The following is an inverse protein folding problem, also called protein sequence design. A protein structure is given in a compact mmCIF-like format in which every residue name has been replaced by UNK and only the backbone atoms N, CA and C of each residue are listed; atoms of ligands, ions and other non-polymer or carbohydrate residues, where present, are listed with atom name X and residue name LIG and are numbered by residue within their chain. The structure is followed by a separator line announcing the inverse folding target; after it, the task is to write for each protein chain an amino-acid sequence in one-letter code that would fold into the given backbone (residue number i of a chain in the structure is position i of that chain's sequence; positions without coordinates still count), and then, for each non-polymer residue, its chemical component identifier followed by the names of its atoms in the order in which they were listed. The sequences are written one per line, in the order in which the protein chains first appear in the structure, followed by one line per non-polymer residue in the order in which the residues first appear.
data_IF_027024526410
#
_entry.id   IF_027024526410
#
_cell.length_a   1.000
_cell.length_b   1.000
_cell.length_c   1.000
_cell.angle_alpha   90.00
_cell.angle_beta   90.00
_cell.angle_gamma   90.00
#
_symmetry.space_group_name_H-M   'P 1'
#
loop_
_entity.id
_entity.type
_entity.pdbx_description
1 polymer ?
#
# COMPACT_ATOMS: atom_id res chain seq x y z
N UNK A 1 67.17 20.54 2.32
CA UNK A 1 66.18 20.30 1.39
C UNK A 1 65.02 19.18 2.18
N UNK A 2 64.35 20.05 2.53
CA UNK A 2 63.21 19.31 3.40
C UNK A 2 62.03 18.72 2.90
N UNK A 3 61.80 17.53 2.58
CA UNK A 3 61.12 16.54 1.87
C UNK A 3 59.90 16.37 3.24
N UNK A 4 58.74 17.39 2.22
CA UNK A 4 57.56 17.20 2.83
C UNK A 4 56.90 16.01 2.98
N UNK A 5 56.18 15.27 3.54
CA UNK A 5 55.42 14.34 3.71
C UNK A 5 53.79 14.78 3.05
N UNK A 6 53.58 14.20 1.63
CA UNK A 6 52.38 14.53 0.91
C UNK A 6 51.24 13.41 1.70
N UNK A 7 50.71 13.57 2.72
CA UNK A 7 49.48 13.08 3.49
C UNK A 7 48.36 13.23 2.65
N UNK A 8 47.86 12.07 1.59
CA UNK A 8 47.05 12.50 0.83
C UNK A 8 46.17 11.51 1.56
N UNK A 9 45.25 12.77 2.54
CA UNK A 9 44.32 12.21 3.66
C UNK A 9 43.07 11.86 2.27
N UNK A 10 42.62 10.60 2.08
CA UNK A 10 41.82 9.87 1.28
C UNK A 10 40.56 9.97 2.19
N UNK A 11 39.77 11.38 1.96
CA UNK A 11 38.60 10.73 2.83
C UNK A 11 37.49 10.09 1.98
N UNK A 12 37.03 8.88 2.32
CA UNK A 12 36.11 7.97 1.71
C UNK A 12 34.96 8.32 2.54
N UNK A 13 34.50 9.31 1.54
CA UNK A 13 32.67 9.66 1.49
C UNK A 13 32.03 8.24 1.47
N UNK A 14 31.41 8.04 2.72
CA UNK A 14 30.80 6.90 2.46
C UNK A 14 29.58 7.69 2.33
N UNK A 15 29.03 7.28 0.80
CA UNK A 15 27.75 7.59 0.67
C UNK A 15 26.94 6.71 1.01
N UNK A 16 26.48 7.09 2.38
CA UNK A 16 25.03 6.59 2.78
C UNK A 16 24.15 6.72 1.67
N UNK A 17 23.54 5.63 1.02
CA UNK A 17 22.48 5.74 0.33
C UNK A 17 21.39 5.20 1.34
N UNK A 18 20.82 6.73 1.31
CA UNK A 18 19.61 6.77 1.97
C UNK A 18 18.46 6.43 0.89
N UNK A 19 18.22 5.38 1.36
CA UNK A 19 17.21 4.49 0.14
C UNK A 19 16.14 5.42 1.48
N UNK A 20 15.25 6.29 0.99
CA UNK A 20 13.85 6.52 1.58
C UNK A 20 13.54 5.35 1.12
N UNK A 21 13.28 4.29 2.09
CA UNK A 21 12.22 3.10 2.74
C UNK A 21 11.26 4.33 2.71
N UNK A 22 10.32 4.41 2.05
CA UNK A 22 8.92 4.73 2.67
C UNK A 22 8.39 3.27 3.46
N UNK A 23 7.94 3.68 4.65
CA UNK A 23 7.71 2.62 5.13
C UNK A 23 5.92 2.40 4.77
N UNK A 24 5.30 1.73 4.45
CA UNK A 24 4.06 1.64 4.00
C UNK A 24 3.16 1.91 5.43
N UNK A 25 2.45 2.45 5.31
CA UNK A 25 1.29 3.08 6.17
C UNK A 25 0.73 2.13 6.04
N UNK A 26 0.59 1.15 7.90
CA UNK A 26 -0.58 0.32 7.79
C UNK A 26 -1.64 0.95 7.69
N UNK A 27 -3.00 -0.20 7.43
CA UNK A 27 -4.01 0.43 7.34
C UNK A 27 -4.87 0.23 8.50
N UNK A 28 -6.39 0.43 8.72
CA UNK A 28 -6.71 0.70 9.89
C UNK A 28 -6.91 -0.53 10.88
N UNK A 29 -6.53 -0.51 11.98
CA UNK A 29 -6.95 -1.55 13.12
C UNK A 29 -7.94 -2.13 12.89
N UNK A 30 -8.34 -3.44 12.29
CA UNK A 30 -10.17 -4.07 12.34
C UNK A 30 -10.19 -5.14 11.76
N UNK A 31 -11.22 -5.93 11.58
CA UNK A 31 -11.16 -7.33 11.38
C UNK A 31 -11.33 -7.22 10.00
N UNK A 32 -10.27 -7.79 9.48
CA UNK A 32 -10.50 -8.08 8.10
C UNK A 32 -8.54 -7.32 8.19
N UNK A 33 -8.08 -6.23 8.43
CA UNK A 33 -7.07 -6.06 8.06
C UNK A 33 -6.07 -6.56 7.23
N UNK A 34 -5.33 -7.58 8.34
CA UNK A 34 -4.60 -8.50 7.77
C UNK A 34 -4.62 -9.32 6.52
N UNK A 35 -5.86 -9.80 5.94
CA UNK A 35 -6.08 -10.41 4.68
C UNK A 35 -6.39 -9.36 3.39
N UNK A 36 -6.62 -8.22 4.33
CA UNK A 36 -7.08 -6.98 2.90
C UNK A 36 -5.32 -6.76 2.69
N UNK A 37 -4.09 -6.63 3.64
CA UNK A 37 -3.47 -5.95 3.76
C UNK A 37 -2.35 -7.41 2.38
N UNK A 38 -2.97 -8.50 3.40
CA UNK A 38 -1.84 -9.52 2.54
C UNK A 38 -2.02 -9.57 1.11
N UNK A 39 -3.44 -9.33 0.57
CA UNK A 39 -3.84 -9.90 -0.89
C UNK A 39 -3.58 -8.40 -1.46
N UNK A 40 -3.50 -7.60 -1.20
CA UNK A 40 -3.56 -6.02 -1.75
C UNK A 40 -2.78 -5.48 -2.03
N UNK A 41 -1.67 -5.41 -1.44
CA UNK A 41 0.05 -5.24 -1.11
C UNK A 41 0.29 -6.24 -2.58
N UNK A 42 0.01 -7.06 -2.40
CA UNK A 42 0.74 -7.79 -3.37
C UNK A 42 1.04 -7.41 -4.99
N UNK A 43 0.38 -6.45 -5.60
CA UNK A 43 -0.11 -5.78 -6.76
C UNK A 43 0.40 -4.43 -6.96
N UNK A 44 -0.56 -3.81 -6.16
CA UNK A 44 0.22 -2.22 -6.27
C UNK A 44 -0.01 -1.98 -4.72
N UNK A 45 0.30 -0.56 -4.53
CA UNK A 45 0.51 0.13 -3.01
C UNK A 45 -0.86 -0.20 -2.62
N UNK A 46 -1.04 -0.06 -1.13
CA UNK A 46 -2.24 0.37 -0.22
C UNK A 46 -3.14 1.59 -0.31
N UNK A 47 -2.06 2.55 -0.81
CA UNK A 47 -2.26 4.05 -0.96
C UNK A 47 -3.53 4.17 -1.69
N UNK A 48 -3.72 3.30 -2.28
CA UNK A 48 -4.86 3.42 -3.35
C UNK A 48 -5.84 3.35 -2.67
N UNK A 49 -5.95 2.36 -1.56
CA UNK A 49 -7.50 2.29 -1.05
C UNK A 49 -8.01 3.83 -0.07
N UNK A 50 -6.66 3.97 0.17
CA UNK A 50 -7.17 5.60 0.98
C UNK A 50 -7.34 6.56 0.31
N UNK A 51 -7.05 6.72 -1.16
CA UNK A 51 -6.63 7.79 -2.11
C UNK A 51 -8.16 7.90 -2.96
N UNK A 52 -9.15 6.50 -3.06
CA UNK A 52 -9.83 6.52 -3.06
C UNK A 52 -11.58 6.35 -2.26
N UNK A 53 -11.35 6.12 -1.23
CA UNK A 53 -12.56 5.98 -0.01
C UNK A 53 -13.08 7.20 0.57
N UNK A 54 -12.68 8.63 0.18
CA UNK A 54 -13.47 9.58 0.24
C UNK A 54 -15.20 9.26 -1.11
N UNK A 55 -14.50 8.54 -1.70
CA UNK A 55 -15.74 8.54 -3.38
C UNK A 55 -16.23 7.06 -3.16
N UNK A 56 -15.98 5.81 -2.10
CA UNK A 56 -16.19 4.57 -2.79
C UNK A 56 -17.36 4.54 -1.36
N UNK A 57 -18.30 3.39 -1.50
CA UNK A 57 -19.03 2.79 -0.64
C UNK A 57 -19.45 1.09 -0.80
N UNK A 58 -19.87 0.73 -0.47
CA UNK A 58 -20.21 -1.04 -0.81
C UNK A 58 -20.12 -1.75 -1.94
N UNK A 59 -21.40 -0.66 -2.61
CA UNK A 59 -21.39 -1.38 -4.17
C UNK A 59 -19.73 -0.85 -4.64
N UNK A 60 -19.14 0.12 -4.41
CA UNK A 60 -18.21 0.31 -5.13
C UNK A 60 -17.14 -0.02 -5.17
N UNK A 61 -16.70 -0.76 -3.77
CA UNK A 61 -15.55 -1.84 -3.09
C UNK A 61 -15.88 -2.82 -3.78
N UNK A 62 -17.26 -3.32 -3.84
CA UNK A 62 -17.95 -4.69 -4.32
C UNK A 62 -17.20 -5.10 -5.62
N UNK A 63 -17.51 -3.88 -6.60
CA UNK A 63 -17.39 -3.64 -8.04
C UNK A 63 -15.99 -3.69 -8.08
N UNK A 64 -14.91 -3.13 -7.31
CA UNK A 64 -13.68 -2.52 -7.31
C UNK A 64 -13.04 -4.06 -7.18
N UNK A 65 -13.19 -4.76 -5.90
CA UNK A 65 -12.90 -6.10 -5.82
C UNK A 65 -13.31 -7.17 -6.84
N UNK A 66 -14.28 -7.61 -7.01
CA UNK A 66 -14.46 -8.56 -8.21
C UNK A 66 -13.87 -7.85 -9.62
N UNK A 67 -13.65 -6.64 -9.80
CA UNK A 67 -12.84 -6.53 -10.74
C UNK A 67 -10.93 -6.96 -10.88
N UNK A 68 -10.85 -7.01 -9.61
CA UNK A 68 -9.56 -7.52 -9.81
C UNK A 68 -9.13 -8.73 -9.55
N UNK A 69 -10.23 -9.63 -9.53
CA UNK A 69 -10.30 -11.23 -9.09
C UNK A 69 -10.66 -11.11 -11.41
N UNK A 70 -11.59 -10.89 -11.66
CA UNK A 70 -12.15 -11.01 -12.53
C UNK A 70 -11.15 -10.43 -14.24
N UNK A 71 -10.77 -9.65 -13.94
CA UNK A 71 -9.80 -8.96 -14.86
C UNK A 71 -8.64 -9.34 -14.89
N UNK A 72 -7.84 -8.67 -13.44
CA UNK A 72 -6.48 -8.66 -13.19
C UNK A 72 -6.13 -9.94 -12.73
N UNK A 73 -7.12 -11.11 -12.46
CA UNK A 73 -6.74 -12.26 -12.05
C UNK A 73 -6.22 -12.39 -10.43
N UNK A 74 -6.74 -11.45 -9.95
CA UNK A 74 -6.05 -11.66 -8.60
C UNK A 74 -6.70 -12.62 -7.49
N UNK A 75 -5.89 -13.49 -7.00
CA UNK A 75 -5.68 -14.75 -6.71
C UNK A 75 -6.62 -14.36 -4.91
N UNK A 76 -7.83 -14.37 -5.35
CA UNK A 76 -8.51 -14.29 -3.49
C UNK A 76 -9.99 -14.98 -3.60
N UNK A 77 -9.36 -16.05 -2.94
CA UNK A 77 -10.83 -16.81 -2.39
C UNK A 77 -12.18 -16.23 -1.94
N UNK A 78 -13.36 -16.38 -2.35
CA UNK A 78 -14.58 -16.09 -2.07
C UNK A 78 -14.84 -15.72 -0.52
N UNK A 79 -14.36 -16.46 0.33
CA UNK A 79 -14.47 -15.77 1.88
C UNK A 79 -14.23 -14.70 1.88
N UNK A 80 -12.30 -14.52 1.31
CA UNK A 80 -11.51 -13.26 1.49
C UNK A 80 -12.59 -12.55 1.05
N UNK A 81 -12.59 -12.82 0.19
CA UNK A 81 -13.51 -11.39 -1.01
C UNK A 81 -14.47 -10.74 0.22
N UNK A 82 -15.57 -11.58 0.16
CA UNK A 82 -16.46 -11.24 1.54
C UNK A 82 -15.66 -10.51 2.71
N UNK A 83 -14.83 -10.57 3.31
CA UNK A 83 -13.79 -10.18 4.36
C UNK A 83 -13.34 -8.95 4.19
N UNK A 84 -12.47 -8.84 2.67
CA UNK A 84 -12.29 -7.13 2.26
C UNK A 84 -12.85 -6.42 2.03
N UNK A 85 -13.99 -6.73 1.54
CA UNK A 85 -15.31 -6.11 1.01
C UNK A 85 -15.56 -5.42 2.46
N UNK A 86 -16.46 -5.80 3.49
CA UNK A 86 -16.72 -5.41 4.51
C UNK A 86 -16.05 -4.72 5.83
N UNK A 87 -14.19 -5.13 5.77
CA UNK A 87 -13.18 -4.46 6.13
C UNK A 87 -13.17 -2.90 5.35
N UNK A 88 -13.00 -2.97 3.97
CA UNK A 88 -13.29 -1.78 3.17
C UNK A 88 -14.31 -0.91 3.28
N UNK A 89 -15.42 -1.65 3.30
CA UNK A 89 -16.77 -0.45 3.95
C UNK A 89 -17.20 -0.10 4.88
N UNK A 90 -16.84 -0.76 6.01
CA UNK A 90 -16.76 -0.39 7.51
C UNK A 90 -15.56 0.70 7.55
N UNK A 91 -14.08 0.76 6.90
CA UNK A 91 -13.35 1.59 7.36
C UNK A 91 -12.89 2.72 6.50
N UNK A 92 -13.13 2.35 5.19
CA UNK A 92 -12.73 3.39 3.81
C UNK A 92 -13.89 3.30 3.32
N UNK A 93 -15.36 3.09 3.52
CA UNK A 93 -16.18 3.68 2.91
C UNK A 93 -16.88 4.80 3.43
N UNK A 94 -17.52 5.56 2.01
CA UNK A 94 -17.83 7.02 2.37
C UNK A 94 -19.64 6.79 2.51
N UNK A 95 -19.95 7.05 3.13
CA UNK A 95 -21.74 7.13 2.94
C UNK A 95 -22.12 7.92 1.73
N UNK A 96 -21.38 9.03 1.71
CA UNK A 96 -21.85 9.87 -0.16
C UNK A 96 -20.88 9.14 -1.03
N UNK A 97 -20.21 8.56 -0.92
CA UNK A 97 -19.51 7.98 -2.07
C UNK A 97 -20.84 7.21 -3.12
N UNK A 98 -19.84 7.62 -4.43
CA UNK A 98 -21.20 8.01 -6.09
C UNK A 98 -22.18 6.76 -5.52
N UNK A 99 -22.83 7.31 -5.51
CA UNK A 99 -24.37 6.31 -6.05
C UNK A 99 -24.37 7.25 -7.77
N UNK A 100 -23.63 6.28 -8.62
CA UNK A 100 -24.05 6.39 -9.91
C UNK A 100 -24.39 5.61 -10.72
#
# INVERSE_FOLDING_TARGET
MKKLPFAILLMLGAAADVCAQERAVPLKEAAGRSVTENICSGCHSLDYIRINAPFMNRQTWTASVNKMMQMFGAPIAPNDAATIIDYLTANYGSPTGSEK
#
